data_IF_652299071026
#
_entry.id   IF_652299071026
#
_cell.length_a   1.000
_cell.length_b   1.000
_cell.length_c   1.000
_cell.angle_alpha   90.00
_cell.angle_beta   90.00
_cell.angle_gamma   90.00
#
_symmetry.space_group_name_H-M   'P 1'
#
loop_
_entity.id
_entity.type
_entity.pdbx_description
1 polymer ?
#
# COMPACT_ATOMS: atom_id res chain seq x y z
N UNK A 1 27.41 19.72 -15.44
CA UNK A 1 27.42 18.73 -14.68
C UNK A 1 26.69 17.66 -14.55
N UNK A 2 27.16 16.08 -15.26
CA UNK A 2 26.31 15.19 -15.44
C UNK A 2 26.32 14.40 -14.18
N UNK A 3 25.20 13.67 -13.72
CA UNK A 3 25.25 12.65 -13.04
C UNK A 3 25.56 10.92 -13.53
N UNK A 4 26.35 10.23 -12.21
CA UNK A 4 26.85 9.25 -12.19
C UNK A 4 25.83 8.19 -11.69
N UNK A 5 24.87 8.28 -12.65
CA UNK A 5 24.02 7.39 -12.47
C UNK A 5 24.34 5.94 -11.56
N UNK A 6 24.83 5.32 -12.38
CA UNK A 6 25.36 4.27 -11.72
C UNK A 6 25.99 4.16 -10.47
N UNK A 7 27.08 4.87 -9.99
CA UNK A 7 27.51 5.34 -8.74
C UNK A 7 26.37 5.59 -7.64
N UNK A 8 25.45 6.08 -8.53
CA UNK A 8 24.38 6.24 -7.48
C UNK A 8 23.63 5.38 -7.31
N UNK A 9 22.75 4.52 -7.73
CA UNK A 9 22.06 3.48 -7.96
C UNK A 9 23.03 2.37 -6.99
N UNK A 10 23.88 2.72 -7.50
CA UNK A 10 25.21 1.57 -6.50
C UNK A 10 24.96 1.65 -4.72
N UNK A 11 24.84 2.89 -4.70
CA UNK A 11 25.17 3.27 -3.02
C UNK A 11 23.06 3.11 -2.59
N UNK A 12 22.24 3.42 -3.51
CA UNK A 12 20.97 3.19 -2.98
C UNK A 12 20.37 1.87 -2.67
N UNK A 13 21.05 0.87 -3.62
CA UNK A 13 21.31 -0.38 -3.30
C UNK A 13 21.98 -1.08 -2.23
N UNK A 14 23.49 -0.06 -1.59
CA UNK A 14 23.67 -0.58 -0.34
C UNK A 14 22.83 0.20 0.75
N UNK A 15 22.27 1.07 0.64
CA UNK A 15 21.15 1.87 1.81
C UNK A 15 19.98 1.13 1.78
N UNK A 16 19.68 0.27 0.92
CA UNK A 16 18.30 -0.44 0.55
C UNK A 16 18.51 -1.88 1.62
N UNK A 17 19.85 -2.43 1.29
CA UNK A 17 20.06 -3.80 2.22
C UNK A 17 20.23 -3.50 3.41
N UNK A 18 20.64 -2.24 4.17
CA UNK A 18 20.89 -2.25 5.53
C UNK A 18 19.50 -2.04 6.00
N UNK A 19 17.94 -1.81 5.02
CA UNK A 19 17.01 -1.03 5.53
C UNK A 19 16.12 -2.44 6.64
N UNK A 20 15.33 -1.85 7.59
CA UNK A 20 14.80 -2.86 8.03
C UNK A 20 13.13 -3.01 6.93
N UNK A 21 12.57 -4.02 7.20
CA UNK A 21 11.10 -3.96 6.56
C UNK A 21 10.08 -2.68 6.57
N UNK A 22 10.27 -2.13 7.72
CA UNK A 22 9.63 -0.71 7.77
C UNK A 22 10.07 0.27 7.01
N UNK A 23 11.56 0.42 7.36
CA UNK A 23 12.02 1.34 6.06
C UNK A 23 12.04 1.06 5.14
N UNK A 24 11.98 -0.07 4.42
CA UNK A 24 11.77 -0.61 2.94
C UNK A 24 10.53 -0.47 2.77
N UNK A 25 9.22 -0.26 3.40
CA UNK A 25 8.06 -0.03 3.15
C UNK A 25 7.73 1.29 2.86
N UNK A 26 8.54 1.98 3.40
CA UNK A 26 8.33 3.52 3.71
C UNK A 26 9.17 3.95 2.04
N UNK A 27 10.19 3.59 2.07
CA UNK A 27 11.04 3.58 0.81
C UNK A 27 9.64 3.29 -0.97
N UNK A 28 9.35 2.47 -0.37
CA UNK A 28 8.56 1.52 -1.58
C UNK A 28 7.22 2.31 -1.85
N UNK A 29 6.68 2.85 -0.72
CA UNK A 29 5.91 3.88 -1.03
C UNK A 29 5.96 4.88 -1.41
N UNK A 30 7.35 5.83 -0.76
CA UNK A 30 7.87 7.20 -1.39
C UNK A 30 8.25 6.96 -2.85
N UNK A 31 8.79 6.07 -3.60
CA UNK A 31 8.71 5.49 -4.95
C UNK A 31 7.88 6.16 -5.70
N UNK A 32 6.35 5.98 -5.36
CA UNK A 32 5.23 6.08 -5.92
C UNK A 32 5.09 7.26 -5.84
N UNK A 33 5.42 8.52 -5.14
CA UNK A 33 4.70 9.57 -5.09
C UNK A 33 4.90 10.48 -6.63
N UNK A 34 3.79 10.71 -6.87
CA UNK A 34 3.51 11.67 -8.42
C UNK A 34 3.31 10.16 -9.20
N UNK A 35 3.00 9.54 -8.74
CA UNK A 35 2.88 8.29 -10.15
C UNK A 35 1.69 8.09 -10.08
N UNK A 36 1.02 8.13 -11.08
CA UNK A 36 -0.34 8.45 -11.95
C UNK A 36 -1.36 7.31 -11.32
N UNK A 37 -2.41 7.59 -10.69
CA UNK A 37 -3.63 6.84 -10.30
C UNK A 37 -3.92 5.97 -11.10
N UNK A 38 -3.68 4.27 -11.42
CA UNK A 38 -4.07 3.35 -12.58
C UNK A 38 -4.89 2.16 -11.49
N UNK A 39 -6.31 1.93 -11.67
CA UNK A 39 -7.19 1.35 -11.38
C UNK A 39 -7.19 -0.30 -11.31
N UNK A 40 -6.63 -1.51 -10.68
CA UNK A 40 -6.12 -2.67 -10.70
C UNK A 40 -4.61 -2.73 -10.66
N UNK A 41 -3.71 -1.35 -11.00
CA UNK A 41 -2.53 -1.59 -10.92
C UNK A 41 -1.81 -1.15 -9.42
N UNK A 42 -0.59 -2.26 -9.48
CA UNK A 42 0.11 -2.51 -8.41
C UNK A 42 2.18 -2.55 -8.56
N UNK A 43 2.13 -1.13 -9.27
CA UNK A 43 3.80 -1.36 -10.09
C UNK A 43 3.89 0.00 -9.71
N UNK A 44 5.28 0.60 -9.73
CA UNK A 44 6.22 1.81 -9.54
C UNK A 44 5.62 2.65 -10.27
N UNK A 45 5.42 2.81 -11.64
CA UNK A 45 5.01 3.66 -12.52
C UNK A 45 3.19 4.05 -12.47
N UNK A 46 2.82 3.27 -11.62
CA UNK A 46 0.89 3.29 -11.84
C UNK A 46 0.60 1.97 -10.71
N UNK A 47 -0.25 2.70 -10.00
CA UNK A 47 -0.92 2.19 -8.50
C UNK A 47 -2.22 2.53 -8.64
N UNK A 48 -3.03 1.63 -7.55
CA UNK A 48 -4.56 2.20 -7.13
C UNK A 48 -3.71 2.00 -5.83
N UNK A 49 -4.86 2.26 -4.64
CA UNK A 49 -4.70 2.59 -3.30
C UNK A 49 -3.97 1.25 -2.96
N UNK A 50 -4.89 0.29 -2.76
CA UNK A 50 -4.44 -1.15 -2.63
C UNK A 50 -3.38 -1.59 -3.35
N UNK A 51 -2.99 -1.70 -4.27
CA UNK A 51 -1.44 -1.72 -5.06
C UNK A 51 -0.61 -1.17 -4.24
N UNK A 52 -0.33 -0.19 -4.14
CA UNK A 52 0.45 1.18 -3.42
C UNK A 52 0.89 -0.13 -2.21
N UNK A 53 0.00 -0.25 -1.60
CA UNK A 53 0.64 -0.60 -0.11
C UNK A 53 0.61 -2.34 -0.38
N UNK A 54 0.31 -3.04 -1.70
CA UNK A 54 0.65 -4.63 -1.60
C UNK A 54 2.09 -4.68 -2.18
N UNK A 55 2.66 -3.35 -2.96
CA UNK A 55 3.72 -3.31 -3.83
C UNK A 55 4.74 -3.29 -2.55
N UNK A 56 4.46 -2.23 -2.14
CA UNK A 56 5.73 -1.90 -0.87
C UNK A 56 6.07 -2.98 0.28
N UNK A 57 4.30 -4.10 0.41
CA UNK A 57 4.68 -5.14 0.84
C UNK A 57 5.47 -6.28 0.56
N UNK A 58 5.39 -6.35 -0.88
CA UNK A 58 6.02 -6.92 -1.14
C UNK A 58 6.93 -7.04 -1.25
N UNK A 59 7.43 -5.64 -1.82
CA UNK A 59 9.38 -5.44 -1.84
C UNK A 59 9.50 -5.32 -0.38
N UNK A 60 9.44 -5.12 0.80
CA UNK A 60 9.70 -5.19 2.21
C UNK A 60 9.83 -6.31 2.57
N UNK A 61 8.93 -7.22 2.26
CA UNK A 61 9.00 -8.54 3.21
C UNK A 61 9.11 -9.81 1.88
N UNK A 62 9.36 -9.53 0.99
CA UNK A 62 9.53 -11.18 -0.48
C UNK A 62 8.38 -11.65 -0.11
N UNK A 63 7.23 -10.79 0.46
CA UNK A 63 5.56 -12.30 0.48
C UNK A 63 4.53 -11.11 -0.88
N UNK A 64 4.49 -12.16 -2.11
CA UNK A 64 3.84 -11.33 -3.11
C UNK A 64 2.17 -11.77 -2.38
N UNK A 65 1.39 -11.15 -2.36
CA UNK A 65 0.00 -10.19 -2.34
C UNK A 65 -0.71 -9.56 -3.40
N UNK A 66 -1.76 -10.04 -3.90
CA UNK A 66 -2.60 -8.44 -4.50
C UNK A 66 -3.83 -8.72 -3.88
N UNK A 67 -4.30 -7.71 -3.18
CA UNK A 67 -5.65 -8.10 -2.96
C UNK A 67 -6.11 -6.37 -2.57
N UNK A 68 -7.63 -6.04 -2.72
CA UNK A 68 -8.36 -4.87 -2.27
C UNK A 68 -8.26 -4.03 -0.78
N UNK A 69 -8.61 -3.39 -0.39
CA UNK A 69 -8.55 -2.46 0.49
C UNK A 69 -9.62 -3.35 2.08
N UNK A 70 -10.32 -3.51 1.29
CA UNK A 70 -11.34 -4.37 2.17
C UNK A 70 -10.16 -5.85 2.50
N UNK A 71 -9.91 -6.27 1.80
CA UNK A 71 -9.12 -7.81 2.31
C UNK A 71 -7.95 -7.39 3.13
N UNK A 72 -7.25 -6.03 2.41
CA UNK A 72 -5.95 -5.65 3.57
C UNK A 72 -6.73 -5.33 4.73
N UNK A 73 -7.47 -4.56 5.02
CA UNK A 73 -8.53 -4.61 6.41
C UNK A 73 -8.52 -5.49 7.46
N UNK A 74 -9.30 -6.25 6.73
CA UNK A 74 -9.91 -7.24 7.45
C UNK A 74 -8.85 -8.79 7.56
N UNK A 75 -7.94 -8.77 6.76
CA UNK A 75 -6.93 -9.91 6.44
C UNK A 75 -5.87 -9.90 7.19
N UNK A 76 -4.84 -8.96 6.56
CA UNK A 76 -3.54 -8.61 7.00
C UNK A 76 -3.15 -7.74 7.86
N UNK A 77 -4.16 -6.35 8.04
CA UNK A 77 -3.92 -5.47 8.98
C UNK A 77 -5.17 -4.89 10.17
N UNK A 78 -4.86 -6.62 10.75
CA UNK A 78 -5.77 -6.82 11.83
C UNK A 78 -5.36 -6.34 13.58
N UNK A 79 -3.74 -5.78 13.57
CA UNK A 79 -3.18 -5.07 14.81
C UNK A 79 -4.21 -3.80 14.96
N UNK A 80 -4.60 -3.41 16.29
CA UNK A 80 -4.96 -2.55 16.50
C UNK A 80 -4.37 -1.71 17.56
N UNK A 81 -4.31 -0.75 17.46
CA UNK A 81 -3.41 0.57 18.07
C UNK A 81 -1.78 0.01 17.89
N UNK A 82 -1.56 -0.05 16.60
CA UNK A 82 -0.31 -0.62 16.20
C UNK A 82 0.77 0.60 17.15
N UNK A 83 2.29 0.32 17.00
CA UNK A 83 3.11 1.29 17.03
C UNK A 83 3.64 2.18 16.47
N UNK A 84 4.58 3.30 16.35
CA UNK A 84 4.83 4.44 15.19
C UNK A 84 6.07 3.32 14.37
N UNK A 85 6.28 2.76 14.93
CA UNK A 85 7.72 1.83 14.81
C UNK A 85 6.83 0.52 13.65
N UNK A 86 5.65 -0.34 13.79
CA UNK A 86 5.43 -1.02 13.15
C UNK A 86 4.51 -0.53 11.54
N UNK A 87 4.98 -1.35 10.57
CA UNK A 87 3.91 -1.11 9.31
C UNK A 87 2.76 -1.00 9.49
N UNK A 88 2.17 0.24 8.99
CA UNK A 88 0.91 0.61 9.27
C UNK A 88 0.14 1.31 7.73
N UNK A 89 -1.29 1.04 8.05
CA UNK A 89 -1.98 1.55 7.30
C UNK A 89 -3.35 2.38 7.44
N UNK A 90 -3.50 3.68 6.64
CA UNK A 90 -5.07 4.27 7.43
C UNK A 90 -6.35 3.14 6.23
N UNK A 91 -6.91 2.89 6.99
CA UNK A 91 -8.36 2.63 5.87
C UNK A 91 -9.60 3.24 6.03
N UNK A 92 -10.13 3.51 5.35
CA UNK A 92 -11.13 4.63 4.95
C UNK A 92 -12.38 3.24 4.68
N UNK A 93 -13.64 3.41 5.37
CA UNK A 93 -14.54 2.33 5.80
C UNK A 93 -15.77 3.07 5.14
N UNK A 94 -16.48 2.35 4.83
CA UNK A 94 -18.10 3.14 4.53
C UNK A 94 -19.07 2.68 5.55
N UNK A 95 -19.72 3.57 6.47
CA UNK A 95 -20.75 3.90 6.75
C UNK A 95 -22.42 2.82 6.46
N UNK A 96 -22.21 3.11 5.01
CA UNK A 96 -23.56 3.04 4.46
C UNK A 96 -23.32 1.93 3.30
N UNK A 97 -24.03 1.14 2.68
CA UNK A 97 -24.18 -0.01 2.17
C UNK A 97 -24.81 1.20 0.97
N UNK A 98 -24.11 1.22 -0.35
CA UNK A 98 -24.29 1.60 -1.51
C UNK A 98 -23.44 1.59 -2.89
N UNK A 99 -24.30 2.27 -3.47
CA UNK A 99 -23.30 2.16 -5.27
C UNK A 99 -21.78 2.77 -4.99
N UNK A 100 -20.69 2.04 -5.41
CA UNK A 100 -19.83 2.91 -5.02
C UNK A 100 -19.09 2.69 -6.41
N UNK A 101 -18.77 3.55 -7.23
CA UNK A 101 -18.28 3.17 -8.85
C UNK A 101 -18.78 2.60 -9.22
N UNK A 102 -19.11 1.75 -9.97
CA UNK A 102 -20.32 0.25 -11.11
C UNK A 102 -20.76 -0.92 -9.99
N UNK A 103 -20.50 -0.62 -8.84
CA UNK A 103 -20.52 -1.88 -7.60
C UNK A 103 -21.54 -1.29 -6.70
N UNK A 104 -22.08 -2.45 -6.04
CA UNK A 104 -22.80 -2.12 -4.36
C UNK A 104 -21.71 -2.59 -3.75
N UNK A 105 -21.71 -1.72 -2.38
CA UNK A 105 -20.39 -1.98 -1.27
C UNK A 105 -21.52 -1.75 -0.02
N UNK A 106 -21.18 -2.97 0.78
CA UNK A 106 -22.07 -3.07 2.21
C UNK A 106 -21.11 -2.06 3.16
N UNK A 107 -21.93 -1.34 3.99
CA UNK A 107 -21.98 -0.94 5.40
C UNK A 107 -20.77 -1.92 5.75
N UNK A 108 -19.13 -1.04 6.77
CA UNK A 108 -18.14 -1.87 7.16
C UNK A 108 -17.29 -2.33 6.03
N UNK A 109 -17.42 -2.08 4.54
CA UNK A 109 -16.29 -2.37 4.00
C UNK A 109 -15.33 -1.11 3.15
N UNK A 110 -14.15 -1.20 3.83
CA UNK A 110 -13.02 -0.24 2.99
C UNK A 110 -12.87 -0.01 1.97
N UNK A 111 -13.17 0.74 1.43
CA UNK A 111 -13.38 1.29 0.01
C UNK A 111 -11.54 1.89 -0.10
N UNK A 112 -10.95 2.27 0.47
CA UNK A 112 -9.39 2.85 0.04
C UNK A 112 -8.77 3.02 1.48
N UNK A 113 -7.32 3.02 0.87
CA UNK A 113 -6.24 2.34 2.01
C UNK A 113 -5.29 3.14 1.32
N UNK A 114 -3.75 3.72 2.15
CA UNK A 114 -2.78 4.38 2.02
C UNK A 114 -2.23 4.49 3.21
N UNK A 115 -0.99 3.84 2.94
CA UNK A 115 0.50 3.38 4.01
C UNK A 115 0.46 4.79 4.27
N UNK A 116 1.75 4.14 6.01
CA UNK A 116 2.11 5.63 6.41
C UNK A 116 3.52 5.16 6.17
N UNK A 117 4.33 6.60 6.14
CA UNK A 117 5.39 7.05 5.82
C UNK A 117 6.23 7.16 7.65
N UNK A 118 5.07 7.92 8.30
CA UNK A 118 5.55 8.71 9.55
C UNK A 118 4.61 8.84 10.67
N UNK A 119 4.35 9.32 11.57
CA UNK A 119 3.21 9.48 12.68
C UNK A 119 2.45 10.58 11.71
N UNK A 120 1.47 10.41 11.24
CA UNK A 120 -0.18 11.58 10.85
C UNK A 120 0.65 11.83 9.39
N UNK A 121 1.52 10.93 9.01
CA UNK A 121 2.28 11.30 7.27
C UNK A 121 1.80 10.37 6.31
N UNK A 122 0.77 9.78 5.41
CA UNK A 122 0.26 8.66 4.66
C UNK A 122 0.73 8.98 2.98
N UNK A 123 1.52 8.00 2.42
CA UNK A 123 1.52 8.30 1.25
C UNK A 123 -0.01 7.79 0.76
N UNK A 124 -0.63 8.73 -0.27
CA UNK A 124 -2.27 8.48 -0.43
C UNK A 124 -1.73 8.58 -2.15
N UNK A 125 -2.18 6.74 -2.55
CA UNK A 125 -2.99 6.91 -3.89
C UNK A 125 -3.91 7.02 -4.62
N UNK A 126 -4.06 8.07 -5.12
CA UNK A 126 -5.89 8.62 -4.85
C UNK A 126 -5.96 9.46 -6.74
N UNK A 127 -6.62 9.61 -7.16
CA UNK A 127 -6.66 10.07 -8.80
C UNK A 127 -6.33 11.52 -8.98
N UNK A 128 -5.95 11.89 -9.35
CA UNK A 128 -5.25 11.75 -10.19
C UNK A 128 -3.33 11.29 -9.94
N UNK A 129 -3.60 11.23 -8.62
CA UNK A 129 -1.68 10.77 -8.78
C UNK A 129 -1.60 10.86 -7.07
N UNK A 130 -0.53 9.50 -6.79
CA UNK A 130 -0.09 9.26 -5.49
C UNK A 130 0.42 10.56 -4.75
N UNK A 131 -0.28 11.08 -3.69
CA UNK A 131 0.82 12.22 -2.98
C UNK A 131 0.89 11.77 -1.54
N UNK A 132 2.17 12.73 -0.98
CA UNK A 132 2.21 12.47 0.42
C UNK A 132 1.33 13.35 1.16
N UNK A 133 0.47 13.28 1.94
CA UNK A 133 -0.43 14.00 3.04
C UNK A 133 -0.47 13.73 4.43
N UNK A 134 -1.30 14.54 5.24
CA UNK A 134 -1.31 14.38 6.47
C UNK A 134 -2.80 13.55 6.57
N UNK A 135 -2.62 12.79 7.45
CA UNK A 135 -3.39 11.92 7.81
C UNK A 135 -4.96 12.34 7.99
N UNK A 136 -4.64 13.46 8.60
CA UNK A 136 -5.86 14.33 8.97
C UNK A 136 -6.56 14.70 8.03
N UNK A 137 -5.87 15.43 6.97
CA UNK A 137 -6.39 16.23 5.67
C UNK A 137 -7.56 14.96 4.72
N UNK A 138 -6.89 13.82 5.08
CA UNK A 138 -7.45 13.07 4.32
C UNK A 138 -8.58 12.01 4.99
N UNK A 139 -8.48 12.31 6.39
CA UNK A 139 -9.70 11.72 6.87
C UNK A 139 -10.90 12.50 7.01
N UNK A 140 -10.41 14.19 7.21
CA UNK A 140 -11.84 14.92 7.39
C UNK A 140 -12.74 14.96 5.72
N UNK A 141 -11.97 14.71 4.84
CA UNK A 141 -13.01 14.28 3.30
C UNK A 141 -13.40 12.94 3.54
N UNK A 142 -13.14 12.00 4.12
CA UNK A 142 -13.64 10.38 3.82
C UNK A 142 -14.60 10.56 4.89
N UNK A 143 -14.73 11.33 6.02
CA UNK A 143 -15.53 11.17 7.06
C UNK A 143 -16.71 12.15 6.59
N UNK A 144 -16.71 13.04 5.74
CA UNK A 144 -17.57 13.90 5.42
C UNK A 144 -18.37 13.71 4.47
N UNK A 145 -17.75 12.70 3.83
CA UNK A 145 -18.20 11.42 2.68
C UNK A 145 -18.85 10.43 3.15
N UNK A 146 -19.54 10.21 4.85
CA UNK A 146 -19.93 8.88 4.99
C UNK A 146 -18.71 7.58 5.14
N UNK A 147 -17.42 8.14 5.52
CA UNK A 147 -16.70 6.83 6.26
C UNK A 147 -16.28 7.28 7.45
N UNK A 148 -15.68 6.20 8.18
CA UNK A 148 -14.80 5.84 9.55
C UNK A 148 -13.42 5.74 8.77
N UNK A 149 -12.28 6.23 10.03
CA UNK A 149 -10.94 5.68 9.82
C UNK A 149 -10.28 5.13 10.57
N UNK A 150 -9.61 3.66 10.22
CA UNK A 150 -8.98 3.07 11.35
C UNK A 150 -7.64 3.18 10.42
N UNK A 151 -7.00 2.87 11.78
CA UNK A 151 -5.24 2.78 11.72
C UNK A 151 -4.91 1.43 12.33
N UNK A 152 -4.30 0.69 11.51
CA UNK A 152 -4.65 -0.61 11.71
C UNK A 152 -2.65 -1.29 11.17
N UNK A 153 -1.94 -1.53 11.91
CA UNK A 153 -0.80 -2.56 12.09
C UNK A 153 -1.14 -3.71 11.07
N UNK A 154 0.25 -4.15 10.56
CA UNK A 154 0.39 -4.87 9.96
C UNK A 154 0.40 -6.67 11.03
N UNK A 155 -0.80 -7.53 10.38
CA UNK A 155 -0.30 -8.77 11.03
C UNK A 155 0.71 -10.01 9.80
N UNK A 156 1.98 -10.06 10.55
CA UNK A 156 3.03 -10.21 9.98
C UNK A 156 2.45 -12.05 9.80
N UNK A 157 2.21 -12.88 10.32
CA UNK A 157 1.79 -13.75 10.20
C UNK A 157 0.49 -14.60 9.35
N UNK A 158 -0.18 -13.63 9.41
CA UNK A 158 -1.81 -13.00 8.46
C UNK A 158 -1.80 -12.90 6.97
N UNK A 159 -0.50 -11.52 6.86
CA UNK A 159 0.63 -11.66 5.42
C UNK A 159 1.08 -13.09 5.16
N UNK A 160 1.88 -13.89 5.96
CA UNK A 160 2.18 -15.05 5.58
C UNK A 160 1.62 -15.82 4.76
N UNK A 161 0.41 -16.41 5.65
CA UNK A 161 -0.70 -17.43 5.69
C UNK A 161 -0.81 -16.80 3.68
N UNK A 162 -1.66 -15.48 3.60
CA UNK A 162 -2.63 -15.01 2.32
C UNK A 162 -0.91 -15.19 1.59
N UNK A 163 -0.03 -14.87 1.25
CA UNK A 163 0.82 -15.54 0.19
C UNK A 163 1.06 -16.34 -0.20
N UNK A 164 1.07 -17.54 1.53
CA UNK A 164 0.79 -18.88 0.73
C UNK A 164 -0.58 -19.62 -0.08
N UNK A 165 -1.57 -18.81 0.18
CA UNK A 165 -2.62 -18.96 -0.48
C UNK A 165 -2.85 -18.32 -2.18
N UNK A 166 -1.91 -16.90 -1.90
CA UNK A 166 -2.02 -16.43 -2.80
C UNK A 166 -1.21 -17.05 -4.35
N UNK A 167 -0.47 -18.20 -4.20
CA UNK A 167 -0.02 -18.97 -5.41
C UNK A 167 -1.63 -19.40 -6.63
N UNK A 168 -2.70 -18.81 -6.14
CA UNK A 168 -3.76 -19.68 -6.87
C UNK A 168 -4.84 -18.38 -7.60
N UNK A 169 -4.86 -16.90 -6.94
CA UNK A 169 -6.36 -16.48 -7.35
C UNK A 169 -6.05 -15.03 -8.39
N UNK A 170 -5.06 -14.48 -7.98
CA UNK A 170 -4.77 -12.88 -8.69
C UNK A 170 -3.59 -13.06 -9.18
N UNK A 171 -3.45 -13.42 -10.49
CA UNK A 171 -2.02 -13.91 -11.34
C UNK A 171 -1.04 -12.40 -11.32
N UNK A 172 0.13 -12.31 -10.89
CA UNK A 172 1.20 -11.39 -11.08
C UNK A 172 0.51 -9.86 -12.09
N UNK A 173 0.67 -8.74 -11.63
CA UNK A 173 0.30 -7.84 -13.28
C UNK A 173 1.95 -8.42 -13.34
N UNK A 174 1.80 -8.50 -14.87
CA UNK A 174 3.46 -9.11 -15.23
C UNK A 174 3.82 -7.85 -16.10
N UNK A 175 3.20 -6.78 -15.45
CA UNK A 175 4.22 -5.45 -15.19
C UNK A 175 5.32 -5.50 -14.22
N UNK A 176 4.91 -5.99 -12.87
CA UNK A 176 6.09 -6.17 -12.33
C UNK A 176 7.27 -6.79 -11.68
N UNK A 177 7.23 -7.97 -12.87
CA UNK A 177 8.83 -8.64 -13.63
C UNK A 177 9.54 -7.62 -14.35
N UNK A 178 9.47 -6.83 -14.21
CA UNK A 178 10.10 -5.41 -15.11
C UNK A 178 10.83 -4.83 -13.75
N UNK A 179 10.47 -5.36 -12.60
CA UNK A 179 10.99 -4.25 -11.16
C UNK A 179 12.01 -5.62 -10.62
N UNK A 180 11.23 -7.07 -10.31
CA UNK A 180 11.48 -7.73 -9.48
C UNK A 180 11.75 -9.36 -9.77
N UNK A 181 12.85 -9.71 -9.59
CA UNK A 181 13.19 -11.12 -9.82
C UNK A 181 12.31 -11.98 -9.14
N UNK A 182 11.04 -12.18 -9.62
CA UNK A 182 9.65 -13.08 -8.59
C UNK A 182 10.54 -14.62 -8.96
N UNK A 183 11.51 -14.58 -8.82
CA UNK A 183 11.84 -16.65 -8.82
C UNK A 183 11.35 -17.51 -10.06
N UNK A 184 11.79 -18.90 -10.74
CA UNK A 184 10.97 -19.35 -11.89
C UNK A 184 9.94 -20.43 -10.76
#
# INVERSE_FOLDING_TARGET
MGIKWNNLMENEKKQFEKMNELDKFIYFLLLQFGSPYGWGKENPESSDCSGAVCMALFAATGLLIRTTADDLYKRVFTVVNPRPTDIRAAFFITKKSGKHGDGYISAGTATHVAGFLEDGVILNSQEPYAKVRRITDVSDWFQRNGHEVAVRGLDREALVRLAGEGKNRYGLDSELNRYFDMGA
#
